data_IF_836977443938
#
_entry.id   IF_836977443938
#
_cell.length_a   1.000
_cell.length_b   1.000
_cell.length_c   1.000
_cell.angle_alpha   90.00
_cell.angle_beta   90.00
_cell.angle_gamma   90.00
#
_symmetry.space_group_name_H-M   'P 1'
#
loop_
_entity.id
_entity.type
_entity.pdbx_description
1 polymer ?
#
# COMPACT_ATOMS: atom_id res chain seq x y z
N UNK A 1 -41.55 -4.25 -5.45
CA UNK A 1 -40.21 -4.85 -5.91
C UNK A 1 -39.80 -3.57 -6.42
N UNK A 2 -39.87 -2.17 -5.60
CA UNK A 2 -39.07 -1.08 -6.18
C UNK A 2 -38.16 -1.39 -5.10
N UNK A 3 -38.53 -1.75 -3.51
CA UNK A 3 -37.81 -0.95 -2.68
C UNK A 3 -36.47 -2.60 -2.11
N UNK A 4 -37.21 -3.58 -3.35
CA UNK A 4 -36.07 -4.80 -3.21
C UNK A 4 -35.22 -4.97 -3.94
N UNK A 5 -35.48 -3.41 -5.44
CA UNK A 5 -34.37 -3.59 -6.63
C UNK A 5 -33.46 -2.44 -5.79
N UNK A 6 -34.18 -1.69 -4.47
CA UNK A 6 -33.31 -0.11 -4.17
C UNK A 6 -32.14 -0.79 -3.13
N UNK A 7 -32.75 -1.75 -2.42
CA UNK A 7 -32.08 -2.86 -1.43
C UNK A 7 -30.82 -3.63 -1.73
N UNK A 8 -31.11 -4.23 -3.14
CA UNK A 8 -29.98 -4.87 -3.98
C UNK A 8 -29.06 -3.81 -4.48
N UNK A 9 -29.61 -2.30 -4.92
CA UNK A 9 -28.30 -1.57 -5.44
C UNK A 9 -27.52 -0.75 -4.48
N UNK A 10 -28.09 -0.66 -3.29
CA UNK A 10 -27.41 -0.47 -1.91
C UNK A 10 -26.82 -1.60 -1.41
N UNK A 11 -26.54 -2.67 -1.69
CA UNK A 11 -25.50 -3.82 -1.92
C UNK A 11 -24.74 -3.91 -2.62
N UNK A 12 -25.49 -3.30 -3.69
CA UNK A 12 -24.04 -3.67 -5.05
C UNK A 12 -23.48 -1.94 -5.38
N UNK A 13 -23.31 -1.29 -4.75
CA UNK A 13 -22.07 -0.25 -4.49
C UNK A 13 -20.54 -0.72 -4.21
N UNK A 14 -20.49 -1.26 -5.70
CA UNK A 14 -19.32 -1.82 -5.58
C UNK A 14 -18.25 -0.75 -5.30
N UNK A 15 -17.15 -1.00 -4.66
CA UNK A 15 -15.79 -0.22 -4.74
C UNK A 15 -15.25 1.03 -6.09
N UNK A 16 -15.87 0.68 -6.92
CA UNK A 16 -15.88 1.71 -8.66
C UNK A 16 -16.64 2.07 -8.37
N UNK A 17 -17.95 2.81 -7.43
CA UNK A 17 -18.56 4.19 -7.96
C UNK A 17 -18.24 5.05 -6.38
N UNK A 18 -17.68 5.56 -6.97
CA UNK A 18 -17.12 6.89 -6.29
C UNK A 18 -16.36 8.61 -7.50
N UNK A 19 -17.21 9.62 -6.82
CA UNK A 19 -17.24 11.01 -7.18
C UNK A 19 -15.94 11.51 -6.78
N UNK A 20 -15.08 11.13 -5.35
CA UNK A 20 -14.05 11.76 -4.86
C UNK A 20 -13.45 11.29 -4.25
N UNK A 21 -12.29 11.10 -4.03
CA UNK A 21 -10.90 10.50 -3.31
C UNK A 21 -10.53 11.38 -2.07
N UNK A 22 -10.57 10.92 -0.96
CA UNK A 22 -10.12 12.08 0.37
C UNK A 22 -9.10 11.31 0.91
N UNK A 23 -7.78 11.71 0.91
CA UNK A 23 -6.72 11.41 1.15
C UNK A 23 -6.31 12.27 2.74
N UNK A 24 -6.21 11.26 3.99
CA UNK A 24 -5.63 11.31 5.16
C UNK A 24 -5.35 10.45 6.07
N UNK A 25 -4.62 10.78 7.17
CA UNK A 25 -4.53 9.95 8.12
C UNK A 25 -5.71 8.97 8.60
N UNK A 26 -5.39 8.04 8.57
CA UNK A 26 -5.83 6.34 9.19
C UNK A 26 -5.66 6.80 11.27
N UNK A 27 -6.52 6.68 11.73
CA UNK A 27 -6.85 6.15 13.14
C UNK A 27 -6.40 4.78 13.27
N UNK A 28 -6.15 4.18 14.18
CA UNK A 28 -5.64 2.51 14.80
C UNK A 28 -7.11 1.98 14.48
N UNK A 29 -7.92 3.11 14.90
CA UNK A 29 -9.65 2.25 14.86
C UNK A 29 -10.38 2.14 13.60
N UNK A 30 -9.63 3.13 12.44
CA UNK A 30 -10.28 2.98 11.03
C UNK A 30 -9.45 1.94 10.41
N UNK A 31 -8.30 1.68 10.84
CA UNK A 31 -7.78 0.33 10.16
C UNK A 31 -8.00 -0.90 10.57
N UNK A 32 -8.48 -1.15 11.76
CA UNK A 32 -9.21 -1.53 12.73
C UNK A 32 -10.86 -2.22 11.82
N UNK A 33 -11.35 -1.05 11.69
CA UNK A 33 -12.51 -1.16 10.83
C UNK A 33 -12.62 -1.55 9.46
N UNK A 34 -11.47 -1.58 8.70
CA UNK A 34 -11.34 -1.87 7.14
C UNK A 34 -10.78 -3.25 7.09
N UNK A 35 -10.41 -4.09 8.26
CA UNK A 35 -9.76 -5.04 8.63
C UNK A 35 -11.00 -6.30 8.86
N UNK A 36 -10.55 -7.52 7.86
CA UNK A 36 -11.61 -8.57 8.06
C UNK A 36 -10.95 -9.35 9.24
N UNK A 37 -9.73 -9.34 9.79
CA UNK A 37 -9.12 -10.01 11.21
C UNK A 37 -7.68 -9.68 10.94
N UNK A 38 -7.30 -9.81 11.96
CA UNK A 38 -5.56 -10.06 12.42
C UNK A 38 -4.73 -11.30 11.96
N UNK A 39 -3.56 -11.07 10.99
CA UNK A 39 -2.64 -12.09 10.40
C UNK A 39 -1.72 -11.81 11.50
N UNK A 40 -1.45 -13.04 12.34
CA UNK A 40 -0.76 -13.22 13.60
C UNK A 40 0.64 -14.23 13.01
N UNK A 41 0.30 -14.76 11.56
CA UNK A 41 1.52 -15.74 11.16
C UNK A 41 2.10 -14.71 9.85
N UNK A 42 3.30 -15.61 10.05
CA UNK A 42 4.37 -15.20 8.82
C UNK A 42 4.35 -16.34 7.44
N UNK A 43 3.48 -17.33 7.66
CA UNK A 43 3.35 -18.33 6.83
C UNK A 43 2.34 -17.52 5.98
N UNK A 44 2.51 -18.30 4.28
CA UNK A 44 1.90 -17.59 3.18
C UNK A 44 0.79 -18.76 2.80
N UNK A 45 1.33 -19.96 2.20
CA UNK A 45 0.47 -21.11 2.10
C UNK A 45 1.49 -22.57 2.73
N UNK A 46 0.59 -23.44 2.92
CA UNK A 46 1.12 -25.10 2.83
C UNK A 46 1.56 -25.33 1.38
N UNK A 47 3.12 -26.10 1.61
CA UNK A 47 3.86 -26.37 0.39
C UNK A 47 3.31 -27.22 0.11
N UNK A 48 3.11 -28.55 1.44
CA UNK A 48 2.32 -29.38 0.50
C UNK A 48 1.08 -29.64 -0.18
N UNK A 49 -0.18 -28.88 0.36
CA UNK A 49 -1.62 -29.07 0.01
C UNK A 49 -1.66 -27.58 -0.73
N UNK A 50 -0.85 -26.75 -0.80
CA UNK A 50 -1.01 -25.63 -1.74
C UNK A 50 -2.20 -25.11 -0.99
N UNK A 51 -2.56 -25.20 0.43
CA UNK A 51 -3.96 -24.24 0.76
C UNK A 51 -3.25 -22.96 1.46
N UNK A 52 -4.24 -21.82 1.50
CA UNK A 52 -3.91 -20.91 2.90
C UNK A 52 -3.25 -21.29 4.11
N UNK A 53 -2.22 -21.29 4.72
CA UNK A 53 -2.23 -21.13 6.20
C UNK A 53 -3.00 -20.42 6.89
N UNK A 54 -3.94 -20.94 8.22
CA UNK A 54 -4.78 -20.48 8.84
C UNK A 54 -4.26 -18.70 9.60
N UNK A 55 -4.65 -17.80 9.46
CA UNK A 55 -4.52 -16.71 10.32
C UNK A 55 -3.00 -15.80 9.73
N UNK A 56 -2.53 -16.87 8.73
CA UNK A 56 -1.05 -16.30 7.80
C UNK A 56 -1.79 -14.99 6.68
N UNK A 57 -0.84 -14.69 5.88
CA UNK A 57 -0.63 -13.54 5.03
C UNK A 57 -1.88 -13.78 4.05
N UNK A 58 -2.09 -15.19 3.41
CA UNK A 58 -3.07 -15.41 2.13
C UNK A 58 -4.27 -15.89 3.15
N UNK A 59 -4.87 -16.17 4.45
CA UNK A 59 -5.27 -16.84 5.03
C UNK A 59 -7.02 -16.64 4.29
N UNK A 60 -7.87 -17.79 4.09
CA UNK A 60 -9.00 -17.47 3.57
C UNK A 60 -9.98 -17.04 4.60
N UNK A 61 -9.86 -16.92 5.41
CA UNK A 61 -10.88 -16.65 6.56
C UNK A 61 -10.85 -15.11 6.88
N UNK A 62 -9.68 -14.69 6.60
CA UNK A 62 -9.17 -12.90 6.45
C UNK A 62 -9.62 -12.43 5.52
N UNK A 63 -9.01 -13.11 4.21
CA UNK A 63 -9.31 -12.38 2.95
C UNK A 63 -10.20 -12.88 2.00
N UNK A 64 -10.67 -14.14 1.99
CA UNK A 64 -12.19 -14.91 1.39
C UNK A 64 -11.44 -16.10 0.71
N UNK A 65 -12.57 -17.27 0.17
CA UNK A 65 -12.03 -18.26 -0.60
C UNK A 65 -11.31 -17.85 -1.70
N UNK A 66 -10.64 -19.21 -1.53
CA UNK A 66 -9.23 -19.47 -3.41
C UNK A 66 -10.26 -19.37 -4.53
N UNK A 67 -11.50 -20.17 -4.31
CA UNK A 67 -12.20 -20.68 -5.27
C UNK A 67 -13.87 -20.05 -4.79
N UNK A 68 -14.06 -19.41 -6.11
CA UNK A 68 -15.78 -19.07 -6.23
C UNK A 68 -16.55 -19.77 -5.17
N UNK A 69 -17.67 -19.68 -4.81
CA UNK A 69 -18.45 -20.13 -3.70
C UNK A 69 -18.25 -21.22 -3.27
N UNK A 70 -17.15 -21.69 -2.88
CA UNK A 70 -16.39 -22.81 -2.21
C UNK A 70 -15.54 -22.31 -0.97
N UNK A 71 -15.77 -23.21 0.23
CA UNK A 71 -15.57 -22.81 1.47
C UNK A 71 -13.59 -23.52 1.15
N UNK A 72 -12.74 -23.35 2.25
CA UNK A 72 -11.34 -24.02 2.35
C UNK A 72 -11.56 -25.53 2.53
N UNK A 73 -12.39 -26.13 3.24
CA UNK A 73 -12.36 -27.35 3.68
C UNK A 73 -13.44 -27.99 2.77
N UNK A 74 -13.95 -27.40 1.92
CA UNK A 74 -14.88 -28.07 0.72
C UNK A 74 -16.45 -28.48 1.32
N UNK A 75 -16.51 -28.17 2.79
CA UNK A 75 -18.08 -28.05 3.26
C UNK A 75 -19.37 -27.87 2.08
N UNK A 76 -19.00 -26.76 1.87
CA UNK A 76 -19.80 -25.59 1.24
C UNK A 76 -19.38 -25.75 -0.26
N UNK A 77 -20.04 -26.06 -1.20
CA UNK A 77 -19.63 -25.65 -2.32
C UNK A 77 -21.25 -25.12 -3.36
N UNK A 78 -21.19 -24.48 -4.40
CA UNK A 78 -22.15 -23.73 -5.12
C UNK A 78 -22.49 -22.35 -4.36
N UNK A 79 -23.56 -21.88 -5.63
CA UNK A 79 -23.99 -20.51 -5.40
C UNK A 79 -25.09 -20.72 -4.43
N UNK A 80 -26.11 -21.66 -3.85
CA UNK A 80 -26.84 -21.89 -3.02
C UNK A 80 -26.03 -21.79 -1.71
N UNK A 81 -25.02 -21.77 -1.53
CA UNK A 81 -24.48 -21.35 0.35
C UNK A 81 -24.01 -19.77 0.07
N UNK A 82 -24.09 -19.18 -0.79
CA UNK A 82 -23.96 -17.72 -0.85
C UNK A 82 -23.95 -17.60 0.66
N UNK A 83 -23.13 -16.21 0.91
CA UNK A 83 -22.71 -15.47 2.55
C UNK A 83 -22.90 -16.57 3.55
N UNK A 84 -22.79 -18.03 3.43
CA UNK A 84 -22.99 -18.87 5.01
C UNK A 84 -21.72 -19.12 5.41
N UNK A 85 -21.14 -18.82 6.48
CA UNK A 85 -19.75 -18.64 7.13
C UNK A 85 -19.78 -20.30 7.45
N UNK A 86 -18.74 -20.78 6.91
CA UNK A 86 -18.12 -22.43 7.15
C UNK A 86 -18.06 -22.80 8.86
N UNK A 87 -18.73 -23.14 9.27
CA UNK A 87 -18.49 -23.42 10.67
C UNK A 87 -17.23 -24.50 11.22
N UNK A 88 -16.71 -25.48 10.13
CA UNK A 88 -15.37 -26.03 10.38
C UNK A 88 -14.28 -25.49 9.87
N UNK A 89 -14.06 -24.10 8.71
CA UNK A 89 -13.03 -23.36 8.19
C UNK A 89 -13.16 -21.99 8.47
N UNK A 90 -14.16 -21.70 8.95
CA UNK A 90 -14.70 -19.80 8.93
C UNK A 90 -14.52 -19.67 7.76
N UNK A 91 -14.42 -20.08 6.81
CA UNK A 91 -14.29 -19.36 5.78
C UNK A 91 -15.86 -19.06 4.61
N UNK A 92 -16.18 -17.74 4.30
CA UNK A 92 -17.61 -17.11 4.05
C UNK A 92 -17.69 -17.60 2.50
N UNK A 93 -18.60 -18.13 2.11
CA UNK A 93 -18.83 -18.52 0.48
C UNK A 93 -19.06 -17.57 -0.08
N UNK A 94 -18.03 -16.49 -0.83
CA UNK A 94 -18.18 -15.60 -1.36
C UNK A 94 -17.61 -15.64 -2.69
N UNK A 95 -17.79 -14.75 -3.82
CA UNK A 95 -16.68 -14.84 -4.81
C UNK A 95 -15.38 -14.33 -4.69
N UNK A 96 -14.61 -14.93 -5.13
CA UNK A 96 -12.82 -15.04 -5.01
C UNK A 96 -12.77 -12.97 -5.34
N UNK A 97 -13.03 -12.44 -6.13
CA UNK A 97 -13.01 -11.12 -6.11
C UNK A 97 -12.61 -10.48 -5.08
N UNK A 98 -13.23 -10.60 -3.81
CA UNK A 98 -12.88 -10.27 -2.27
C UNK A 98 -12.04 -10.51 -1.60
N UNK A 99 -10.80 -10.80 -2.49
CA UNK A 99 -9.70 -11.15 -2.38
C UNK A 99 -8.51 -10.27 -3.08
N UNK A 100 -8.99 -9.45 -3.64
CA UNK A 100 -8.82 -8.15 -3.83
C UNK A 100 -8.89 -6.96 -2.80
N UNK A 101 -10.29 -6.92 -2.85
CA UNK A 101 -11.04 -6.03 -2.11
C UNK A 101 -10.52 -6.07 -0.30
N UNK A 102 -10.44 -7.49 0.40
CA UNK A 102 -10.52 -7.45 1.67
C UNK A 102 -9.49 -7.26 1.89
N UNK A 103 -9.55 -5.89 3.54
CA UNK A 103 -8.15 -6.03 3.93
C UNK A 103 -7.80 -6.58 5.11
N UNK A 104 -6.56 -6.86 6.13
CA UNK A 104 -6.02 -7.55 7.29
C UNK A 104 -5.40 -6.09 8.09
N UNK A 105 -5.26 -6.57 9.01
CA UNK A 105 -4.54 -5.80 9.91
C UNK A 105 -3.01 -7.01 10.77
N UNK A 106 -2.15 -5.97 11.47
CA UNK A 106 -1.06 -6.45 12.40
C UNK A 106 -1.24 -5.74 13.41
N UNK A 107 -1.36 -6.23 14.47
CA UNK A 107 -1.44 -5.53 15.90
C UNK A 107 -0.03 -5.54 16.03
N UNK A 108 0.58 -3.90 16.49
CA UNK A 108 2.40 -4.24 16.53
C UNK A 108 2.47 -4.26 18.23
N UNK A 109 3.24 -4.67 18.31
CA UNK A 109 3.54 -5.23 19.95
C UNK A 109 4.32 -3.47 20.83
N UNK A 110 4.87 -2.93 19.99
CA UNK A 110 4.94 -1.29 20.31
C UNK A 110 4.99 -0.32 19.04
N UNK A 111 4.53 0.56 19.54
CA UNK A 111 4.33 1.84 18.63
C UNK A 111 5.75 2.07 17.41
N UNK A 112 5.06 2.29 16.33
CA UNK A 112 6.32 2.90 15.34
C UNK A 112 6.25 3.64 14.52
N UNK A 113 6.82 4.34 14.24
CA UNK A 113 6.88 6.01 13.71
C UNK A 113 6.84 5.52 12.00
N UNK A 114 5.80 6.34 11.02
CA UNK A 114 5.53 6.24 9.58
C UNK A 114 6.86 6.77 9.42
N UNK A 115 7.90 6.06 8.65
CA UNK A 115 8.79 6.72 7.61
C UNK A 115 8.17 7.86 6.98
N UNK A 116 7.57 8.39 6.18
CA UNK A 116 7.40 9.08 5.60
C UNK A 116 7.34 10.26 5.95
N UNK A 117 6.34 10.44 7.25
CA UNK A 117 6.34 11.59 8.20
C UNK A 117 7.86 11.79 9.18
N UNK A 118 8.59 10.68 9.26
CA UNK A 118 9.94 11.06 9.83
C UNK A 118 11.42 11.48 9.20
N UNK A 119 11.38 11.30 7.68
CA UNK A 119 12.41 11.23 7.21
C UNK A 119 11.97 12.16 5.66
N UNK A 120 11.02 12.70 5.62
CA UNK A 120 10.39 14.05 4.75
C UNK A 120 11.52 15.19 5.23
N UNK A 121 12.11 15.83 3.87
CA UNK A 121 12.32 16.70 4.35
C UNK A 121 11.50 17.92 3.99
N UNK A 122 11.06 19.28 5.01
CA UNK A 122 11.49 18.99 6.19
C UNK A 122 10.18 17.92 7.64
N UNK A 123 11.39 17.58 8.07
CA UNK A 123 10.67 16.13 8.50
C UNK A 123 8.96 16.85 9.60
N UNK A 124 7.74 16.04 9.28
CA UNK A 124 6.53 16.55 9.83
C UNK A 124 6.73 16.47 10.87
N UNK A 125 6.98 15.40 12.24
CA UNK A 125 7.17 15.25 13.18
C UNK A 125 7.90 16.14 13.47
N UNK A 126 9.24 16.13 13.27
CA UNK A 126 10.14 16.76 13.86
C UNK A 126 9.74 18.53 13.66
N UNK A 127 9.04 19.23 12.85
CA UNK A 127 7.72 20.68 13.06
C UNK A 127 7.05 20.69 13.88
N UNK A 128 6.23 19.67 14.36
CA UNK A 128 5.24 19.55 15.11
C UNK A 128 6.19 19.73 16.71
N UNK A 129 6.73 19.01 16.89
CA UNK A 129 7.82 19.13 18.05
C UNK A 129 8.86 19.98 18.36
N UNK A 130 9.16 20.98 17.32
CA UNK A 130 10.13 21.33 17.24
C UNK A 130 11.48 21.33 17.37
N UNK A 131 11.73 19.92 16.96
CA UNK A 131 12.91 19.37 17.34
C UNK A 131 13.53 19.14 15.75
N UNK A 132 15.12 19.05 15.76
CA UNK A 132 15.95 18.58 14.87
C UNK A 132 15.49 16.87 14.35
N UNK A 133 15.78 16.28 13.52
CA UNK A 133 15.57 15.24 12.99
C UNK A 133 16.66 14.23 13.30
N UNK A 134 17.35 14.74 13.29
CA UNK A 134 18.86 14.31 14.22
C UNK A 134 18.34 13.47 15.42
N UNK A 135 17.91 14.21 16.43
CA UNK A 135 17.64 14.12 17.53
C UNK A 135 16.51 13.41 17.69
N UNK A 136 15.54 13.19 17.16
CA UNK A 136 14.39 12.83 17.02
C UNK A 136 14.83 11.20 16.79
N UNK A 137 15.90 10.71 16.00
CA UNK A 137 16.07 9.77 15.41
C UNK A 137 16.81 9.04 16.10
N UNK A 138 17.76 9.59 17.09
CA UNK A 138 18.21 8.93 17.92
C UNK A 138 17.61 8.28 19.20
N UNK A 139 16.87 8.98 18.97
CA UNK A 139 15.24 8.53 20.33
C UNK A 139 14.72 7.62 19.79
N UNK A 140 14.15 7.46 18.90
CA UNK A 140 13.81 6.50 17.78
C UNK A 140 14.29 5.22 17.61
N UNK A 141 15.39 5.07 17.75
CA UNK A 141 16.18 4.02 17.40
C UNK A 141 17.42 3.24 18.64
N UNK A 142 16.66 3.91 19.52
CA UNK A 142 16.95 3.55 21.09
C UNK A 142 18.77 4.03 21.29
N UNK A 143 19.58 5.57 21.14
CA UNK A 143 20.43 5.67 21.31
C UNK A 143 20.15 6.61 22.56
N UNK A 144 19.12 7.35 22.40
CA UNK A 144 18.83 8.37 23.75
C UNK A 144 17.36 8.43 24.31
N UNK A 145 17.63 9.06 25.75
CA UNK A 145 16.47 8.69 26.44
C UNK A 145 15.31 10.50 26.01
N UNK A 146 14.53 10.68 26.00
CA UNK A 146 14.03 11.85 26.15
C UNK A 146 12.51 12.16 27.21
N UNK A 147 12.77 13.18 27.68
CA UNK A 147 12.25 13.28 28.75
C UNK A 147 10.05 13.89 28.31
N UNK A 148 9.51 13.08 28.69
CA UNK A 148 8.51 13.22 28.21
C UNK A 148 7.52 13.95 29.27
N UNK A 149 7.52 13.59 31.04
CA UNK A 149 6.89 14.48 32.20
C UNK A 149 8.48 15.08 33.06
N UNK A 150 8.70 16.36 33.00
CA UNK A 150 9.86 16.46 33.76
C UNK A 150 9.00 16.42 35.55
N UNK A 151 8.33 16.29 35.57
CA UNK A 151 7.63 16.21 36.63
C UNK A 151 8.27 18.16 37.80
N UNK A 152 8.83 18.08 39.16
CA UNK A 152 9.36 18.73 40.09
C UNK A 152 10.98 19.05 39.83
N UNK A 153 11.14 18.32 38.79
CA UNK A 153 12.77 18.33 38.55
C UNK A 153 13.33 19.41 37.76
N UNK A 154 14.71 19.49 37.48
CA UNK A 154 15.34 20.52 36.85
C UNK A 154 15.39 20.46 35.58
N UNK A 155 14.40 19.60 34.58
CA UNK A 155 14.56 18.94 33.41
C UNK A 155 13.54 19.93 32.50
N UNK A 156 13.82 19.65 31.19
CA UNK A 156 12.83 20.20 30.31
C UNK A 156 12.48 19.15 29.59
N UNK A 157 10.92 19.66 29.53
CA UNK A 157 10.19 18.72 28.22
C UNK A 157 10.76 18.18 26.97
N UNK A 158 10.88 17.49 26.44
CA UNK A 158 11.30 17.13 25.03
C UNK A 158 12.98 17.14 25.46
N UNK A 159 13.78 17.27 26.64
CA UNK A 159 15.08 16.96 26.22
C UNK A 159 15.76 16.00 26.16
N UNK A 160 16.56 15.64 25.89
CA UNK A 160 17.19 14.61 25.49
C UNK A 160 18.83 14.03 27.13
N UNK A 161 18.57 12.71 26.70
CA UNK A 161 19.45 12.70 27.73
C UNK A 161 20.09 11.47 27.45
N UNK A 162 21.53 11.08 27.55
CA UNK A 162 21.92 9.76 27.78
C UNK A 162 21.88 8.71 28.45
N UNK A 163 22.26 7.52 28.40
CA UNK A 163 22.12 6.65 29.15
C UNK A 163 22.93 6.91 30.91
N UNK A 164 23.98 7.33 30.91
CA UNK A 164 24.82 8.03 32.08
C UNK A 164 23.91 9.13 32.84
N UNK A 165 23.29 9.97 32.02
CA UNK A 165 22.51 11.24 32.63
C UNK A 165 21.26 10.93 32.83
N UNK A 166 20.60 9.66 32.12
CA UNK A 166 19.39 9.17 32.82
C UNK A 166 19.61 8.56 34.09
N UNK A 167 20.88 7.82 34.18
CA UNK A 167 20.72 6.93 35.73
C UNK A 167 21.17 7.74 36.38
N UNK A 168 21.72 8.99 36.28
CA UNK A 168 22.13 10.04 37.23
C UNK A 168 21.03 11.27 37.91
N UNK A 169 19.93 11.14 36.51
CA UNK A 169 18.77 11.20 37.19
C UNK A 169 17.67 11.02 37.90
N UNK A 170 18.05 9.44 37.35
CA UNK A 170 16.94 8.43 38.44
C UNK A 170 17.48 8.60 39.79
N UNK A 171 18.75 8.87 39.74
CA UNK A 171 19.41 8.83 41.21
C UNK A 171 18.69 9.62 41.86
N UNK A 172 18.94 10.65 41.46
CA UNK A 172 18.58 12.35 42.07
C UNK A 172 16.98 12.58 42.77
N UNK A 173 16.34 12.03 41.59
CA UNK A 173 14.95 12.28 41.49
C UNK A 173 13.97 11.49 41.65
N UNK A 174 14.52 9.92 41.52
CA UNK A 174 13.42 8.81 41.03
C UNK A 174 12.24 8.37 40.20
N UNK A 175 11.25 8.54 40.97
CA UNK A 175 9.43 8.63 40.12
C UNK A 175 9.57 9.40 39.91
N UNK A 176 9.86 11.21 40.08
CA UNK A 176 9.39 12.42 40.00
C UNK A 176 9.30 12.65 38.34
N UNK A 177 10.28 11.99 37.99
CA UNK A 177 10.09 12.38 36.55
C UNK A 177 9.87 11.17 35.16
N UNK A 178 9.48 11.44 34.18
CA UNK A 178 9.48 10.25 33.35
C UNK A 178 10.16 10.42 32.00
N UNK A 179 10.97 9.38 31.27
CA UNK A 179 12.06 9.61 30.28
C UNK A 179 11.49 8.35 29.32
N UNK A 180 11.38 8.27 28.36
CA UNK A 180 11.16 6.78 27.70
C UNK A 180 11.95 7.32 26.14
N UNK A 181 12.30 6.14 25.58
CA UNK A 181 12.90 6.25 24.05
C UNK A 181 12.06 5.42 23.27
N UNK A 182 12.02 5.20 22.16
CA UNK A 182 11.59 5.41 20.68
C UNK A 182 10.35 5.88 20.43
N UNK A 183 9.60 5.02 19.29
CA UNK A 183 8.03 5.81 18.89
C UNK A 183 7.11 5.75 19.84
N UNK A 184 6.95 4.80 21.13
CA UNK A 184 6.08 5.24 22.50
C UNK A 184 6.59 6.97 23.17
N UNK A 185 8.16 6.89 23.03
CA UNK A 185 7.75 8.72 23.83
C UNK A 185 7.24 9.89 22.91
N UNK A 186 8.01 9.65 21.45
CA UNK A 186 7.19 10.80 20.57
C UNK A 186 5.96 10.61 20.36
N UNK A 187 5.18 9.23 20.39
CA UNK A 187 3.68 9.60 20.62
C UNK A 187 3.18 10.14 21.54
N UNK A 188 3.79 9.92 22.52
CA UNK A 188 3.45 10.60 24.08
C UNK A 188 3.38 11.84 23.87
N UNK A 189 4.44 12.90 23.41
CA UNK A 189 5.00 13.95 23.17
C UNK A 189 3.83 15.01 21.99
N UNK A 190 3.62 13.80 20.64
CA UNK A 190 2.28 14.08 19.72
C UNK A 190 1.04 13.95 20.31
N UNK A 191 0.87 13.01 21.20
CA UNK A 191 -0.90 13.54 21.98
C UNK A 191 -1.03 14.70 22.54
N UNK A 192 -0.07 15.17 23.60
CA UNK A 192 0.14 16.60 24.57
C UNK A 192 -0.03 17.43 24.02
N UNK A 193 0.54 17.53 22.41
CA UNK A 193 0.32 18.59 21.76
C UNK A 193 -1.59 19.35 21.54
N UNK A 194 -1.56 20.30 22.48
CA UNK A 194 -2.60 21.00 22.04
C UNK A 194 -2.61 21.99 20.45
N UNK A 195 -3.22 21.96 19.74
CA UNK A 195 -3.27 22.41 18.02
C UNK A 195 -3.44 23.62 18.10
N UNK A 196 -4.56 24.04 19.55
CA UNK A 196 -5.37 24.93 19.12
C UNK A 196 -4.35 26.34 20.11
N UNK A 197 -3.76 25.86 21.17
CA UNK A 197 -3.08 26.53 22.14
C UNK A 197 -1.66 27.27 21.24
N UNK A 198 -1.11 25.68 20.76
CA UNK A 198 0.16 26.10 20.06
C UNK A 198 0.20 27.16 18.54
N UNK A 199 -1.06 27.00 18.03
CA UNK A 199 -1.37 28.18 17.21
C UNK A 199 -1.15 29.15 17.33
N UNK A 200 -1.88 29.35 18.91
CA UNK A 200 -1.99 31.17 18.81
C UNK A 200 -0.92 31.40 19.66
N UNK A 201 -0.12 30.75 20.45
CA UNK A 201 1.17 31.48 20.71
C UNK A 201 2.43 31.26 19.48
N UNK A 202 2.48 30.33 18.39
CA UNK A 202 2.97 31.00 17.32
C UNK A 202 2.49 31.89 16.14
N UNK A 203 1.45 32.71 16.38
CA UNK A 203 0.89 33.62 16.20
C UNK A 203 1.34 35.11 16.49
N UNK A 204 1.06 35.03 18.26
CA UNK A 204 1.39 35.88 18.87
C UNK A 204 3.64 36.26 18.28
N UNK A 205 3.90 34.71 18.38
CA UNK A 205 5.21 35.09 18.31
C UNK A 205 5.61 35.62 16.88
N UNK A 206 4.98 35.18 16.11
CA UNK A 206 5.21 35.80 14.17
C UNK A 206 5.29 37.42 14.28
N UNK A 207 4.41 37.39 14.87
CA UNK A 207 4.27 39.32 15.26
C UNK A 207 5.40 39.78 15.86
N UNK A 208 5.68 39.13 17.08
CA UNK A 208 6.46 39.86 17.73
C UNK A 208 8.27 39.97 17.11
N UNK A 209 8.39 38.98 15.92
CA UNK A 209 9.70 38.35 15.45
C UNK A 209 10.16 38.99 14.67
N UNK A 210 11.43 39.49 13.98
CA UNK A 210 11.71 40.70 13.26
C UNK A 210 12.74 40.14 12.47
N UNK A 211 13.08 38.53 12.56
CA UNK A 211 14.23 37.67 12.00
C UNK A 211 12.99 37.16 10.71
N UNK A 212 13.82 37.31 9.95
CA UNK A 212 13.09 37.26 8.63
C UNK A 212 13.51 35.21 8.57
N UNK A 213 14.79 34.56 8.86
CA UNK A 213 14.76 32.91 9.39
C UNK A 213 13.99 32.13 10.13
N UNK A 214 13.69 33.36 11.29
CA UNK A 214 12.34 32.35 12.55
C UNK A 214 11.21 32.94 11.86
N UNK A 215 10.87 34.15 10.79
CA UNK A 215 9.66 34.04 10.55
C UNK A 215 9.11 32.77 9.37
N UNK A 216 10.44 32.68 8.63
CA UNK A 216 10.06 31.52 7.88
C UNK A 216 9.90 30.50 8.57
N UNK A 217 10.30 29.74 9.76
CA UNK A 217 10.32 28.39 10.65
C UNK A 217 8.98 28.56 11.09
N UNK A 218 8.38 29.59 11.96
CA UNK A 218 7.51 29.42 12.46
C UNK A 218 6.15 29.37 11.61
N UNK A 219 6.37 29.91 10.43
CA UNK A 219 5.34 30.26 9.31
C UNK A 219 4.76 28.52 9.17
N UNK A 220 6.02 28.10 8.67
CA UNK A 220 6.13 26.65 7.85
C UNK A 220 5.60 25.76 9.03
N UNK A 221 5.87 25.77 10.60
CA UNK A 221 5.15 25.00 11.50
C UNK A 221 3.87 25.42 11.46
N UNK A 222 3.48 26.43 11.84
CA UNK A 222 1.78 27.05 11.88
C UNK A 222 1.13 26.76 10.95
N UNK A 223 1.34 26.41 9.25
CA UNK A 223 0.56 25.97 8.16
C UNK A 223 0.18 24.37 8.81
N UNK A 224 1.59 23.64 9.31
CA UNK A 224 1.52 22.11 9.58
C UNK A 224 0.25 22.44 10.59
N UNK A 225 0.36 23.23 11.76
CA UNK A 225 -0.66 22.71 12.75
C UNK A 225 -1.98 23.09 12.24
N UNK A 226 -2.38 24.15 11.45
CA UNK A 226 -3.54 24.79 11.23
C UNK A 226 -4.25 23.86 10.32
N UNK A 227 -3.56 23.18 9.10
CA UNK A 227 -3.68 21.47 8.31
C UNK A 227 -4.45 20.31 9.17
N UNK A 228 -3.17 20.31 10.16
CA UNK A 228 -3.90 19.58 11.56
C UNK A 228 -5.32 19.88 11.96
N UNK A 229 -5.14 20.98 12.22
CA UNK A 229 -6.33 21.71 12.82
C UNK A 229 -7.73 21.31 11.74
N UNK A 230 -7.83 22.20 10.51
CA UNK A 230 -8.66 21.68 9.76
C UNK A 230 -8.80 20.37 9.38
N UNK A 231 -8.15 19.64 9.05
CA UNK A 231 -8.61 18.07 8.67
C UNK A 231 -9.34 17.33 10.09
N UNK A 232 -8.79 17.44 11.12
CA UNK A 232 -9.44 16.82 12.13
C UNK A 232 -8.50 15.91 12.61
N UNK A 233 -7.58 15.49 11.65
CA UNK A 233 -6.12 14.36 11.79
C UNK A 233 -5.43 14.88 13.26
N UNK A 234 -5.33 14.16 13.72
CA UNK A 234 -4.48 13.98 14.79
C UNK A 234 -3.14 13.76 14.75
N UNK A 235 -1.99 14.44 15.38
CA UNK A 235 -1.19 13.80 15.69
C UNK A 235 -0.03 12.59 15.76
N UNK A 236 -0.57 12.28 16.90
CA UNK A 236 -0.47 10.73 16.98
C UNK A 236 -0.58 9.96 16.12
N UNK A 237 -1.19 9.92 15.17
CA UNK A 237 -1.61 9.40 14.10
C UNK A 237 -0.59 8.37 13.44
N UNK A 238 0.46 9.93 13.55
CA UNK A 238 1.79 9.71 12.17
C UNK A 238 2.66 8.24 13.23
N UNK A 239 2.27 7.83 14.23
CA UNK A 239 2.90 6.95 15.31
C UNK A 239 1.81 5.69 15.06
N UNK A 240 2.29 4.44 14.25
CA UNK A 240 1.60 3.48 14.26
C UNK A 240 1.82 2.54 15.37
N UNK A 241 -0.10 2.21 15.75
CA UNK A 241 0.08 0.61 16.57
C UNK A 241 -0.36 -0.16 16.08
N UNK A 242 -1.40 -0.15 14.84
CA UNK A 242 -1.72 -1.28 13.97
C UNK A 242 -1.15 -1.03 12.58
N UNK A 243 -0.75 -1.97 11.83
CA UNK A 243 -0.40 -1.65 10.32
C UNK A 243 -1.04 -3.01 9.42
N UNK A 244 -1.77 -2.22 8.52
CA UNK A 244 -2.43 -2.56 7.60
C UNK A 244 -2.26 -3.41 6.94
N UNK A 245 -2.82 -4.85 6.40
CA UNK A 245 -1.61 -5.63 5.53
C UNK A 245 -2.59 -5.82 4.20
N UNK A 246 -2.20 -5.55 3.39
CA UNK A 246 -2.73 -5.39 1.98
C UNK A 246 -3.52 -6.59 1.62
N UNK A 247 -4.70 -6.63 0.81
CA UNK A 247 -5.50 -7.65 -0.21
C UNK A 247 -3.92 -7.97 -0.67
N UNK A 248 -4.62 -9.92 -0.76
CA UNK A 248 -3.36 -10.83 -1.34
C UNK A 248 -3.38 -10.81 -2.82
N UNK A 249 -4.56 -10.70 -3.92
CA UNK A 249 -4.03 -10.47 -4.72
C UNK A 249 -3.43 -9.07 -5.69
N UNK A 250 -3.62 -8.08 -4.56
CA UNK A 250 -2.53 -6.85 -4.93
C UNK A 250 -0.86 -7.27 -4.68
N UNK A 251 -0.63 -8.74 -4.05
CA UNK A 251 0.08 -9.43 -3.57
C UNK A 251 0.80 -10.70 -4.07
N UNK A 252 0.32 -11.24 -5.33
CA UNK A 252 0.09 -12.44 -5.44
C UNK A 252 1.24 -13.33 -5.38
N UNK A 253 1.06 -14.67 -4.64
CA UNK A 253 1.75 -15.53 -5.32
C UNK A 253 1.29 -16.79 -6.11
N UNK A 254 2.40 -16.63 -7.65
CA UNK A 254 1.99 -17.52 -8.73
C UNK A 254 2.52 -18.76 -8.58
N UNK A 255 2.17 -19.72 -8.97
CA UNK A 255 2.87 -20.81 -9.07
C UNK A 255 3.72 -20.93 -10.35
N UNK A 256 4.94 -21.28 -10.26
CA UNK A 256 5.15 -21.87 -11.83
C UNK A 256 5.75 -23.05 -12.16
N UNK A 257 5.98 -23.73 -13.25
CA UNK A 257 6.21 -24.89 -13.38
C UNK A 257 7.48 -25.07 -12.33
N UNK A 258 7.87 -26.61 -12.07
CA UNK A 258 8.61 -27.24 -11.46
C UNK A 258 8.40 -26.94 -9.69
N UNK A 259 7.30 -26.51 -9.51
CA UNK A 259 6.46 -26.36 -8.18
C UNK A 259 7.11 -24.90 -7.47
N UNK A 260 7.82 -24.40 -7.64
CA UNK A 260 8.22 -23.10 -7.37
C UNK A 260 7.02 -22.23 -7.48
N UNK A 261 7.34 -21.22 -6.49
CA UNK A 261 6.05 -19.97 -6.58
C UNK A 261 7.08 -18.98 -6.98
N UNK A 262 6.61 -17.92 -7.31
CA UNK A 262 6.95 -16.84 -7.71
C UNK A 262 6.10 -15.89 -6.70
N UNK A 263 6.84 -14.96 -5.84
CA UNK A 263 5.93 -13.87 -4.86
C UNK A 263 6.51 -12.55 -4.93
N UNK A 264 5.16 -11.96 -4.44
CA UNK A 264 5.71 -10.17 -4.23
C UNK A 264 6.31 -9.92 -3.43
N UNK A 265 7.84 -9.19 -3.68
CA UNK A 265 8.65 -8.89 -2.80
C UNK A 265 7.54 -8.50 -1.15
N UNK A 266 6.71 -7.81 -1.15
CA UNK A 266 6.11 -7.10 -0.28
C UNK A 266 5.36 -8.43 0.78
N UNK A 267 5.06 -9.62 0.43
CA UNK A 267 5.07 -10.80 0.80
C UNK A 267 6.56 -11.21 1.84
N UNK A 268 7.42 -10.99 1.55
CA UNK A 268 9.08 -10.81 2.42
C UNK A 268 9.04 -9.91 3.12
N UNK A 269 8.57 -8.59 2.72
CA UNK A 269 8.74 -7.73 3.97
C UNK A 269 7.14 -7.58 4.88
N UNK A 270 6.26 -8.33 4.82
CA UNK A 270 5.48 -8.44 6.17
C UNK A 270 5.64 -9.71 6.42
N UNK A 271 6.56 -10.57 5.95
CA UNK A 271 7.01 -11.93 6.45
C UNK A 271 7.93 -11.73 7.72
N UNK A 272 8.75 -10.10 7.53
CA UNK A 272 10.36 -10.04 7.86
C UNK A 272 9.35 -9.32 8.91
N UNK A 273 8.58 -8.36 8.91
CA UNK A 273 7.53 -7.42 10.22
C UNK A 273 6.96 -8.26 11.24
N UNK A 274 5.87 -9.39 10.44
CA UNK A 274 5.43 -10.38 11.42
C UNK A 274 6.22 -11.15 12.52
N UNK A 275 7.71 -11.58 11.81
CA UNK A 275 8.44 -12.20 13.01
C UNK A 275 9.03 -11.52 13.90
N UNK A 276 9.26 -10.13 13.48
CA UNK A 276 10.07 -9.35 14.57
C UNK A 276 8.89 -9.08 15.16
N UNK A 277 7.44 -8.99 15.21
CA UNK A 277 6.56 -8.44 16.00
C UNK A 277 6.37 -9.43 16.90
N UNK A 278 6.11 -11.06 16.23
CA UNK A 278 6.17 -12.12 17.41
C UNK A 278 6.97 -12.26 18.41
N UNK A 279 8.01 -12.08 17.75
CA UNK A 279 9.73 -11.95 18.75
C UNK A 279 9.21 -11.51 19.60
N UNK A 280 8.96 -10.19 19.49
CA UNK A 280 9.24 -9.10 20.47
C UNK A 280 7.75 -9.71 21.48
N UNK A 281 6.72 -9.39 21.17
CA UNK A 281 5.67 -10.33 21.58
C UNK A 281 6.06 -10.95 22.77
N UNK A 282 6.74 -12.52 22.29
CA UNK A 282 7.44 -13.47 23.34
C UNK A 282 8.15 -12.93 24.47
N UNK A 283 9.39 -12.04 23.49
CA UNK A 283 10.30 -11.46 24.94
C UNK A 283 10.03 -10.28 26.18
N UNK A 284 8.39 -10.13 25.84
CA UNK A 284 7.69 -9.10 26.39
C UNK A 284 7.25 -9.97 27.33
N UNK A 285 6.34 -11.03 26.77
CA UNK A 285 6.14 -12.11 27.60
C UNK A 285 6.81 -12.81 28.41
N UNK A 286 8.12 -12.96 28.29
CA UNK A 286 8.98 -13.41 29.17
C UNK A 286 9.95 -12.70 30.33
N UNK A 287 9.35 -11.10 30.25
CA UNK A 287 10.33 -10.07 31.10
C UNK A 287 11.72 -10.24 30.72
N UNK A 288 12.09 -10.58 29.58
CA UNK A 288 13.38 -10.50 29.34
C UNK A 288 14.08 -8.79 29.26
N UNK A 289 15.44 -9.47 29.59
CA UNK A 289 16.19 -8.12 29.90
C UNK A 289 15.56 -7.10 28.83
N UNK A 290 15.85 -5.45 29.51
CA UNK A 290 15.80 -4.48 28.66
C UNK A 290 16.92 -4.52 27.20
N UNK A 291 17.96 -4.54 27.48
CA UNK A 291 18.65 -4.47 26.34
C UNK A 291 18.60 -5.05 25.09
N UNK A 292 17.82 -6.00 25.16
CA UNK A 292 17.08 -7.10 24.31
C UNK A 292 15.80 -6.45 23.63
N UNK A 293 15.29 -6.56 23.94
CA UNK A 293 13.69 -5.75 24.32
C UNK A 293 14.04 -5.01 23.49
N UNK A 294 14.66 -3.52 23.96
CA UNK A 294 14.99 -2.21 23.00
C UNK A 294 15.83 -2.73 21.84
N UNK A 295 16.49 -3.59 21.22
CA UNK A 295 16.64 -4.19 20.62
C UNK A 295 15.90 -4.54 19.60
N UNK A 296 15.11 -5.83 19.93
CA UNK A 296 14.31 -5.77 18.90
C UNK A 296 12.94 -4.70 18.73
N UNK A 297 12.72 -3.98 19.73
CA UNK A 297 12.14 -2.76 19.55
C UNK A 297 12.44 -2.41 18.07
N UNK A 298 14.06 -1.70 18.37
CA UNK A 298 14.06 -0.97 17.25
C UNK A 298 14.31 -1.92 15.69
N UNK A 299 14.82 -3.25 15.75
CA UNK A 299 14.33 -4.04 14.51
C UNK A 299 13.20 -4.59 14.00
N UNK A 300 12.00 -4.29 15.06
CA UNK A 300 10.68 -3.77 14.50
C UNK A 300 10.07 -2.69 13.71
N UNK A 301 11.11 -1.35 14.09
CA UNK A 301 10.93 0.24 13.60
C UNK A 301 11.57 -0.22 12.30
N UNK A 302 12.71 -0.77 12.54
CA UNK A 302 13.55 -1.11 10.51
C UNK A 302 12.82 -1.24 9.61
N UNK A 303 11.64 -3.02 10.44
CA UNK A 303 11.48 -3.81 9.62
C UNK A 303 10.26 -3.30 8.64
N UNK A 304 9.51 -1.80 9.63
CA UNK A 304 8.43 -1.51 9.22
C UNK A 304 8.66 -0.35 8.32
N UNK A 305 9.63 0.11 8.28
CA UNK A 305 10.61 1.56 7.55
C UNK A 305 10.66 0.95 6.45
N UNK A 306 11.51 -0.40 6.11
CA UNK A 306 11.78 -1.47 5.14
C UNK A 306 10.48 -1.72 4.22
N UNK A 307 9.86 -1.88 5.02
CA UNK A 307 7.76 -2.26 4.50
C UNK A 307 7.01 -1.08 3.52
N UNK A 308 7.38 0.41 4.28
CA UNK A 308 7.01 1.55 3.54
C UNK A 308 7.56 2.16 2.19
N UNK A 309 9.26 2.28 2.95
CA UNK A 309 9.92 2.78 1.56
C UNK A 309 11.35 2.42 1.87
N UNK A 310 11.79 1.20 1.28
CA UNK A 310 12.83 0.17 1.54
C UNK A 310 14.30 1.32 1.16
N UNK A 311 14.87 1.69 2.16
CA UNK A 311 16.35 2.06 1.12
C UNK A 311 16.22 4.28 1.77
N UNK A 312 15.32 4.30 2.70
CA UNK A 312 15.03 5.44 2.95
C UNK A 312 15.89 5.85 4.04
N UNK A 313 16.20 4.70 5.03
CA UNK A 313 17.32 4.32 5.71
C UNK A 313 18.61 3.63 5.84
N UNK A 314 19.77 4.12 5.14
CA UNK A 314 20.77 3.54 5.59
C UNK A 314 20.63 2.23 3.96
N UNK A 315 21.26 1.49 4.24
CA UNK A 315 21.43 0.47 3.36
C UNK A 315 19.86 -0.54 2.92
N UNK A 316 19.19 -0.26 1.95
CA UNK A 316 17.99 -1.20 1.44
C UNK A 316 18.38 -2.60 1.48
N UNK A 317 17.06 -3.44 2.32
CA UNK A 317 17.54 -4.78 2.48
C UNK A 317 16.99 -5.62 1.29
N UNK A 318 17.73 -6.41 0.96
CA UNK A 318 17.89 -6.79 -0.27
C UNK A 318 17.23 -8.47 -0.38
N UNK A 319 17.21 -9.02 -1.35
CA UNK A 319 16.52 -10.56 -1.88
C UNK A 319 17.82 -11.25 -1.81
N UNK A 320 17.50 -12.69 -1.71
CA UNK A 320 18.58 -13.44 -2.60
C UNK A 320 19.41 -13.42 -3.67
N UNK A 321 19.06 -12.29 -4.74
CA UNK A 321 19.97 -12.07 -6.02
C UNK A 321 20.31 -11.06 -5.58
N UNK A 322 20.44 -9.93 -4.28
CA UNK A 322 21.01 -8.65 -3.76
C UNK A 322 20.76 -7.64 -4.41
N UNK A 323 19.52 -8.07 -4.94
CA UNK A 323 18.44 -7.01 -5.66
C UNK A 323 17.66 -6.22 -4.10
N UNK A 324 17.79 -5.13 -4.26
CA UNK A 324 16.56 -4.43 -3.19
C UNK A 324 15.56 -4.73 -3.40
N UNK A 325 14.60 -5.26 -2.76
CA UNK A 325 13.14 -5.47 -1.88
C UNK A 325 12.28 -4.40 -2.45
N UNK A 326 11.34 -4.30 -3.21
CA UNK A 326 10.32 -3.24 -3.71
C UNK A 326 9.12 -2.97 -2.62
N UNK A 327 9.38 -1.65 -1.93
CA UNK A 327 8.68 -1.53 -0.93
C UNK A 327 7.56 -1.28 -1.36
N UNK A 328 6.38 -0.62 -0.34
CA UNK A 328 5.25 0.03 -0.78
C UNK A 328 5.23 1.34 -1.44
N UNK A 329 6.09 2.00 -1.27
CA UNK A 329 6.57 3.50 -1.66
C UNK A 329 7.04 3.18 -3.18
N UNK A 330 7.81 1.88 -3.38
CA UNK A 330 7.85 1.84 -5.08
C UNK A 330 6.93 1.31 -5.64
N UNK A 331 6.18 1.00 -5.09
CA UNK A 331 4.93 0.49 -5.94
C UNK A 331 3.83 1.68 -6.49
N UNK A 332 3.75 3.03 -5.82
CA UNK A 332 3.64 4.29 -6.73
C UNK A 332 4.41 5.04 -7.09
N UNK A 333 5.36 5.45 -6.73
CA UNK A 333 6.93 6.55 -7.22
C UNK A 333 7.12 5.25 -8.56
N UNK A 334 7.69 6.57 -9.20
CA UNK A 334 9.11 6.11 -10.22
C UNK A 334 8.21 5.59 -11.47
N UNK A 335 9.30 5.44 -12.60
CA UNK A 335 8.58 4.65 -13.72
C UNK A 335 7.87 3.79 -13.70
N UNK A 336 8.53 2.81 -12.69
CA UNK A 336 7.35 1.48 -13.01
C UNK A 336 6.34 1.55 -11.77
N UNK A 337 6.39 2.20 -11.25
CA UNK A 337 5.21 3.07 -10.37
C UNK A 337 3.62 3.50 -10.40
N UNK A 338 2.45 3.10 -10.37
CA UNK A 338 1.26 2.79 -10.12
C UNK A 338 0.82 4.50 -11.44
N UNK A 339 1.38 5.42 -10.59
CA UNK A 339 0.94 6.80 -11.33
C UNK A 339 1.24 6.72 -12.93
N UNK A 340 2.53 6.17 -13.40
CA UNK A 340 3.43 6.59 -14.32
C UNK A 340 3.18 5.42 -15.21
N UNK A 341 2.97 4.30 -14.48
CA UNK A 341 3.19 2.64 -15.44
C UNK A 341 0.98 2.62 -15.93
N UNK A 342 0.32 2.68 -14.72
CA UNK A 342 -1.42 2.49 -14.97
C UNK A 342 -1.98 3.22 -15.04
N UNK A 343 -2.05 4.55 -14.32
CA UNK A 343 -2.78 5.47 -14.28
C UNK A 343 -2.61 6.91 -15.53
N UNK A 344 -1.54 7.08 -15.69
CA UNK A 344 -0.98 8.11 -16.84
C UNK A 344 -1.19 7.71 -18.05
N UNK A 345 -0.86 6.20 -18.48
CA UNK A 345 -0.73 5.34 -19.54
C UNK A 345 -0.63 4.25 -19.08
N UNK A 346 -2.25 3.47 -19.82
CA UNK A 346 -2.08 2.28 -20.11
C UNK A 346 -1.46 1.46 -21.38
N UNK A 347 -1.46 0.19 -21.35
CA UNK A 347 -0.89 -0.84 -22.52
C UNK A 347 -2.76 -0.71 -22.88
N UNK A 348 -2.97 -0.92 -24.20
CA UNK A 348 -3.90 -0.92 -24.85
C UNK A 348 -3.66 -2.18 -25.92
N UNK A 349 -5.05 -3.26 -25.79
CA UNK A 349 -5.69 -4.31 -26.67
C UNK A 349 -5.29 -3.26 -28.27
N UNK A 350 -5.70 -3.98 -29.44
CA UNK A 350 -5.50 -3.46 -30.95
C UNK A 350 -4.35 -2.50 -31.02
N UNK A 351 -3.43 -2.94 -30.64
CA UNK A 351 -2.00 -1.86 -30.89
C UNK A 351 -0.81 -3.08 -31.22
N UNK A 352 -0.14 -2.57 -32.08
CA UNK A 352 1.14 -3.11 -32.69
C UNK A 352 2.05 -2.09 -32.57
N UNK A 353 3.09 -2.66 -33.22
CA UNK A 353 4.90 -2.25 -33.47
C UNK A 353 5.44 -3.15 -34.39
N UNK A 354 5.90 -2.28 -34.92
CA UNK A 354 6.64 -2.71 -35.98
C UNK A 354 7.98 -1.66 -36.52
N UNK A 355 9.08 -1.83 -37.47
CA UNK A 355 9.66 -0.99 -37.81
C UNK A 355 9.27 0.01 -39.50
N UNK A 356 9.86 0.86 -39.46
CA UNK A 356 9.45 2.00 -40.22
C UNK A 356 10.15 2.03 -41.13
N UNK A 357 9.97 2.26 -42.20
CA UNK A 357 10.59 2.37 -43.57
C UNK A 357 9.74 3.54 -44.36
N UNK A 358 10.41 3.76 -46.08
CA UNK A 358 9.55 5.08 -46.71
C UNK A 358 8.41 3.99 -47.21
N UNK A 359 8.04 5.21 -47.69
CA UNK A 359 6.69 5.07 -48.75
C UNK A 359 6.59 5.93 -49.38
N UNK A 360 7.37 5.91 -50.69
CA UNK A 360 7.34 7.46 -51.50
C UNK A 360 6.03 7.25 -52.52
N UNK A 361 5.14 6.30 -52.23
CA UNK A 361 3.75 6.48 -53.44
C UNK A 361 2.70 6.80 -52.47
N UNK A 362 2.83 7.07 -50.68
CA UNK A 362 1.77 7.25 -50.19
C UNK A 362 1.52 8.51 -50.16
N UNK A 363 0.51 9.08 -49.95
CA UNK A 363 -0.24 10.43 -49.22
C UNK A 363 0.12 10.29 -47.75
N UNK A 364 0.40 12.01 -47.51
CA UNK A 364 0.14 12.27 -46.22
C UNK A 364 -0.35 11.38 -45.29
N UNK A 365 -1.68 11.12 -45.38
CA UNK A 365 -2.32 10.77 -44.87
C UNK A 365 -2.73 9.24 -44.80
N UNK A 366 -1.85 8.49 -45.47
CA UNK A 366 -1.72 6.77 -45.85
C UNK A 366 -0.48 6.73 -44.96
N UNK A 367 -0.56 5.28 -44.50
CA UNK A 367 0.52 4.27 -44.01
C UNK A 367 0.49 3.26 -44.39
N UNK A 368 1.23 2.14 -45.16
CA UNK A 368 1.07 1.23 -45.40
C UNK A 368 1.28 0.51 -43.95
N UNK A 369 0.74 -1.11 -43.37
CA UNK A 369 0.33 -1.68 -42.93
C UNK A 369 0.49 -3.43 -43.08
N UNK A 370 1.76 -3.89 -42.55
CA UNK A 370 1.89 -6.06 -43.34
C UNK A 370 0.40 -6.31 -42.82
N UNK A 371 -0.08 -7.26 -44.11
CA UNK A 371 -1.51 -7.49 -43.84
C UNK A 371 -2.29 -8.45 -42.81
N UNK A 372 -1.24 -9.40 -42.12
CA UNK A 372 -1.39 -9.52 -40.76
C UNK A 372 -1.36 -9.34 -39.66
N UNK A 373 -0.45 -7.96 -39.69
CA UNK A 373 -1.02 -6.82 -38.73
C UNK A 373 -2.28 -6.21 -38.43
N UNK A 374 -2.60 -6.02 -39.92
CA UNK A 374 -3.87 -5.31 -40.07
C UNK A 374 -4.91 -6.74 -39.47
N UNK A 375 -4.92 -7.63 -40.16
CA UNK A 375 -5.95 -8.29 -39.36
C UNK A 375 -6.39 -8.48 -37.92
N UNK A 376 -4.89 -8.26 -37.41
CA UNK A 376 -4.93 -8.71 -35.93
C UNK A 376 -5.69 -7.25 -35.05
N UNK A 377 -5.35 -6.19 -35.73
CA UNK A 377 -6.02 -4.87 -35.37
C UNK A 377 -7.36 -4.60 -35.01
N UNK A 378 -7.63 -4.79 -36.84
CA UNK A 378 -9.03 -4.69 -36.66
C UNK A 378 -10.08 -5.90 -36.78
N UNK A 379 -9.90 -7.29 -36.09
CA UNK A 379 -10.00 -8.25 -35.76
C UNK A 379 -11.65 -7.98 -35.23
N UNK A 380 -12.25 -7.05 -34.46
CA UNK A 380 -13.70 -6.98 -33.64
C UNK A 380 -14.40 -6.42 -35.30
N UNK A 381 -14.01 -5.85 -35.67
CA UNK A 381 -14.96 -5.02 -36.83
C UNK A 381 -15.23 -6.41 -37.81
N UNK A 382 -13.61 -6.80 -38.53
CA UNK A 382 -14.14 -8.27 -39.10
C UNK A 382 -15.53 -9.31 -38.71
N UNK A 383 -15.07 -9.54 -37.11
CA UNK A 383 -16.42 -10.60 -36.58
C UNK A 383 -17.37 -10.00 -36.90
N UNK A 384 -17.92 -8.91 -36.67
CA UNK A 384 -19.02 -8.07 -36.22
C UNK A 384 -19.15 -7.90 -38.28
N UNK A 385 -18.30 -7.62 -39.24
CA UNK A 385 -18.81 -7.77 -40.52
C UNK A 385 -19.28 -9.21 -40.79
N UNK A 386 -18.46 -10.23 -40.29
CA UNK A 386 -18.44 -11.47 -41.05
C UNK A 386 -20.38 -11.95 -40.10
N UNK A 387 -20.66 -11.70 -39.51
CA UNK A 387 -21.82 -11.85 -38.43
C UNK A 387 -22.71 -11.11 -39.08
N UNK A 388 -22.80 -10.21 -39.94
CA UNK A 388 -23.78 -8.76 -39.97
C UNK A 388 -24.31 -9.57 -41.64
N UNK A 389 -23.31 -10.07 -41.81
CA UNK A 389 -23.50 -10.52 -43.46
C UNK A 389 -24.08 -11.94 -43.40
N UNK A 390 -24.21 -12.66 -42.54
CA UNK A 390 -24.65 -14.03 -42.10
C UNK A 390 -23.35 -15.31 -43.03
N UNK A 391 -22.28 -14.56 -43.26
CA UNK A 391 -21.33 -16.12 -43.55
C UNK A 391 -20.67 -16.86 -42.20
N UNK A 392 -21.11 -16.06 -41.13
CA UNK A 392 -20.68 -16.78 -39.34
C UNK A 392 -22.10 -16.41 -38.63
N UNK A 393 -22.79 -17.57 -38.26
CA UNK A 393 -23.83 -17.70 -37.20
C UNK A 393 -23.48 -17.56 -35.47
N UNK A 394 -21.94 -17.59 -35.75
CA UNK A 394 -21.76 -17.05 -33.95
C UNK A 394 -20.54 -16.84 -34.26
N UNK A 395 -19.78 -15.74 -33.00
CA UNK A 395 -18.51 -15.34 -33.39
C UNK A 395 -17.30 -16.69 -33.01
N UNK A 396 -17.82 -17.61 -32.25
CA UNK A 396 -16.67 -18.96 -32.56
C UNK A 396 -16.74 -19.29 -34.15
N UNK A 397 -17.85 -19.23 -34.96
CA UNK A 397 -17.39 -19.66 -36.45
C UNK A 397 -16.00 -18.62 -36.85
N UNK A 398 -16.80 -17.25 -36.96
CA UNK A 398 -15.93 -16.36 -37.62
C UNK A 398 -14.59 -15.96 -36.85
N UNK A 399 -14.58 -16.54 -35.65
CA UNK A 399 -12.93 -16.98 -34.97
C UNK A 399 -12.01 -17.77 -35.82
N UNK A 400 -12.76 -19.03 -36.44
CA UNK A 400 -12.09 -19.95 -37.14
C UNK A 400 -11.82 -19.34 -38.88
N UNK A 401 -12.55 -18.56 -38.96
CA UNK A 401 -12.38 -17.93 -40.71
C UNK A 401 -11.29 -17.62 -40.39
N UNK A 402 -10.80 -16.35 -39.61
CA UNK A 402 -10.04 -15.38 -39.17
C UNK A 402 -8.80 -16.05 -38.84
N UNK A 403 -8.98 -16.95 -38.38
CA UNK A 403 -7.39 -18.17 -38.32
C UNK A 403 -7.54 -18.54 -39.16
N UNK A 404 -8.08 -18.95 -40.16
CA UNK A 404 -8.00 -19.72 -41.48
C UNK A 404 -7.46 -18.71 -42.59
N UNK A 405 -7.56 -17.67 -42.02
CA UNK A 405 -7.07 -16.71 -42.82
C UNK A 405 -7.85 -16.70 -44.54
N UNK A 406 -9.27 -16.96 -44.46
CA UNK A 406 -9.93 -17.35 -45.57
C UNK A 406 -10.15 -16.06 -46.62
N UNK A 407 -10.29 -16.13 -48.00
CA UNK A 407 -10.69 -15.19 -49.09
C UNK A 407 -11.64 -14.29 -48.95
N UNK A 408 -12.46 -14.65 -48.37
CA UNK A 408 -13.38 -13.54 -47.84
C UNK A 408 -13.21 -12.80 -46.81
N UNK A 409 -12.35 -13.07 -45.61
CA UNK A 409 -11.99 -12.24 -44.77
C UNK A 409 -10.98 -10.86 -45.29
N UNK A 410 -10.24 -11.24 -46.10
CA UNK A 410 -9.51 -10.27 -46.83
C UNK A 410 -10.02 -8.80 -47.55
N UNK A 411 -11.19 -9.88 -47.93
CA UNK A 411 -12.08 -8.59 -48.85
C UNK A 411 -12.76 -8.10 -47.93
N UNK A 412 -12.98 -8.44 -46.62
CA UNK A 412 -13.65 -7.51 -45.49
C UNK A 412 -13.19 -6.82 -44.56
N UNK A 413 -11.97 -7.30 -44.70
CA UNK A 413 -10.84 -6.44 -44.03
C UNK A 413 -10.52 -5.11 -45.16
N UNK A 414 -10.20 -5.07 -46.54
CA UNK A 414 -9.73 -4.22 -47.18
C UNK A 414 -10.93 -3.48 -46.95
N UNK A 415 -12.38 -3.82 -46.85
CA UNK A 415 -13.83 -2.23 -46.73
C UNK A 415 -13.41 -1.95 -45.42
N UNK A 416 -13.10 -2.94 -44.03
CA UNK A 416 -13.00 -2.21 -43.02
C UNK A 416 -12.02 -1.13 -42.67
N UNK A 417 -10.81 -1.47 -43.41
CA UNK A 417 -9.41 -0.31 -43.31
C UNK A 417 -10.05 1.28 -43.57
N UNK A 418 -10.96 0.49 -44.90
CA UNK A 418 -11.46 2.46 -45.52
C UNK A 418 -12.51 3.26 -44.93
N UNK A 419 -12.64 2.65 -43.47
CA UNK A 419 -14.27 3.21 -42.69
C UNK A 419 -13.22 3.49 -41.63
N UNK A 420 -12.23 2.98 -41.19
CA UNK A 420 -11.48 3.13 -39.83
C UNK A 420 -10.15 3.24 -39.92
N UNK A 421 -10.10 4.42 -39.39
CA UNK A 421 -8.75 4.95 -39.40
C UNK A 421 -7.54 4.61 -38.33
N UNK A 422 -6.52 4.52 -38.22
CA UNK A 422 -5.30 3.87 -36.80
C UNK A 422 -4.22 5.35 -37.04
N UNK A 423 -3.99 5.22 -35.58
CA UNK A 423 -3.25 6.32 -34.97
C UNK A 423 -1.68 5.91 -34.95
N UNK A 424 -0.77 6.63 -35.76
CA UNK A 424 0.38 5.88 -35.75
C UNK A 424 1.13 6.73 -34.68
N UNK A 425 2.00 6.20 -33.94
CA UNK A 425 3.10 7.18 -33.00
C UNK A 425 4.49 6.54 -32.93
N UNK A 426 5.36 7.84 -32.73
CA UNK A 426 7.03 6.69 -33.40
C UNK A 426 7.54 7.88 -31.58
N UNK A 427 8.73 6.83 -31.10
CA UNK A 427 9.23 7.41 -30.02
C UNK A 427 10.76 8.11 -30.41
N UNK A 428 10.72 9.49 -30.07
CA UNK A 428 10.03 9.86 -28.79
C UNK A 428 9.06 11.02 -29.01
N UNK A 429 7.78 10.37 -28.22
CA UNK A 429 6.66 11.16 -28.26
C UNK A 429 6.86 12.24 -27.17
N UNK A 430 6.87 13.85 -28.04
CA UNK A 430 7.09 14.90 -27.52
C UNK A 430 5.59 15.41 -26.80
#
# INVERSE_FOLDING_TARGET
MKDLVKFLKAQSKTSEDFDVIKIGLASPDMIRSWSFGEVKKPETINYRTFKPERDGLFCARIFGPVKDYECLCGKYKRLKHRGVICEKCGVEVTQTKVRRERMGHIELACPVAHIWFLKSLPSRIGLLLDMPLRDIERVLYFEMYIVTEPGMTDLERGQLLTEEQFLDAEDRWQDEFEAKMGAEAIQDLLKDIDLEVECEKLREELQETNSETKRKKITKRLKLLEAFQQSGNKPEWMVMTVLPVLPPDLRPLVPLDGGRFATSDLNDLYRRVINRNNRLKRLLDLIAPDIIVRNEKRMLQESVDALLDNGRRGRAITGSNRRPLKSLADMIKGKQGRFRQNLLGKRVDYSGRSVITVGPYLHLHQCGLPKKMALELFRPFIYAKLESRGYATTIKAAKKMVEREDAIVWDILAEVIREHPILLNRAPTL
#
